data_IF_318181005936
#
_entry.id   IF_318181005936
#
_cell.length_a   1.000
_cell.length_b   1.000
_cell.length_c   1.000
_cell.angle_alpha   90.00
_cell.angle_beta   90.00
_cell.angle_gamma   90.00
#
_symmetry.space_group_name_H-M   'P 1'
#
loop_
_entity.id
_entity.type
_entity.pdbx_description
1 polymer ?
#
# COMPACT_ATOMS: atom_id res chain seq x y z
N UNK A 1 -1.44 33.59 -15.49
CA UNK A 1 -3.56 32.97 -15.17
C UNK A 1 -2.79 32.05 -14.27
N UNK A 2 -2.92 32.06 -12.66
CA UNK A 2 -2.58 30.72 -11.78
C UNK A 2 -3.92 30.03 -12.06
N UNK A 3 -3.49 28.63 -12.56
CA UNK A 3 -4.29 27.28 -12.14
C UNK A 3 -4.45 27.29 -10.75
N UNK A 4 -6.00 27.53 -10.17
CA UNK A 4 -6.96 27.38 -9.30
C UNK A 4 -6.66 25.67 -9.03
N UNK A 5 -5.81 24.91 -8.09
CA UNK A 5 -6.11 23.77 -7.48
C UNK A 5 -7.35 22.94 -7.04
N UNK A 6 -8.45 22.71 -7.75
CA UNK A 6 -9.70 22.22 -6.91
C UNK A 6 -9.55 20.74 -6.34
N UNK A 7 -9.79 21.15 -5.08
CA UNK A 7 -9.24 20.18 -4.19
C UNK A 7 -10.30 18.91 -4.24
N UNK A 8 -9.74 17.95 -4.72
CA UNK A 8 -10.80 16.84 -4.95
C UNK A 8 -11.47 16.44 -3.60
N UNK A 9 -13.00 16.06 -3.92
CA UNK A 9 -14.03 15.97 -2.35
C UNK A 9 -13.64 14.56 -1.88
N UNK A 10 -12.79 14.52 -1.00
CA UNK A 10 -12.52 13.17 -0.16
C UNK A 10 -13.90 12.33 0.29
N UNK A 11 -14.90 12.62 0.49
CA UNK A 11 -16.02 12.49 0.86
C UNK A 11 -16.51 11.66 -0.14
N UNK A 12 -15.98 11.90 -1.58
CA UNK A 12 -16.77 10.72 -2.64
C UNK A 12 -16.18 9.16 -2.95
N UNK A 13 -15.04 9.25 -1.36
CA UNK A 13 -14.56 7.46 -1.53
C UNK A 13 -15.77 6.96 -0.90
N UNK A 14 -16.18 5.86 -1.03
CA UNK A 14 -16.94 5.52 0.06
C UNK A 14 -16.95 4.80 0.89
N UNK A 15 -15.16 4.39 1.26
CA UNK A 15 -14.66 4.36 2.86
C UNK A 15 -14.89 5.09 3.98
N UNK A 16 -14.99 6.55 3.07
CA UNK A 16 -15.47 7.61 4.19
C UNK A 16 -16.81 7.61 4.75
N UNK A 17 -17.47 6.99 4.22
CA UNK A 17 -18.52 6.67 4.72
C UNK A 17 -18.89 5.46 5.28
N UNK A 18 -18.56 4.74 5.14
CA UNK A 18 -18.12 3.55 6.35
C UNK A 18 -17.41 4.53 7.65
N UNK A 19 -16.32 5.32 8.00
CA UNK A 19 -16.03 5.71 8.84
C UNK A 19 -17.26 6.42 9.51
N UNK A 20 -17.71 7.25 8.78
CA UNK A 20 -18.81 7.96 9.16
C UNK A 20 -20.04 6.96 10.26
N UNK A 21 -20.43 6.08 9.25
CA UNK A 21 -21.71 4.95 10.19
C UNK A 21 -21.04 4.56 11.69
N UNK A 22 -19.42 4.44 11.31
CA UNK A 22 -18.99 3.59 12.70
C UNK A 22 -19.27 4.64 13.96
N UNK A 23 -18.48 5.85 13.43
CA UNK A 23 -18.78 7.07 14.45
C UNK A 23 -20.19 6.87 15.35
N UNK A 24 -21.32 7.43 14.37
CA UNK A 24 -22.51 7.01 14.47
C UNK A 24 -22.97 5.83 14.82
N UNK A 25 -22.77 4.90 15.01
CA UNK A 25 -22.94 3.65 16.15
C UNK A 25 -22.54 3.51 17.18
N UNK A 26 -20.92 4.24 17.24
CA UNK A 26 -20.37 4.17 18.54
C UNK A 26 -21.14 5.31 19.52
N UNK A 27 -21.72 6.58 18.82
CA UNK A 27 -22.30 7.96 19.47
C UNK A 27 -23.84 7.17 20.09
N UNK A 28 -24.02 6.63 19.51
CA UNK A 28 -25.52 5.61 19.05
C UNK A 28 -25.77 5.05 20.83
N UNK A 29 -24.75 4.26 21.04
CA UNK A 29 -24.73 3.27 21.98
C UNK A 29 -23.60 4.02 23.19
N UNK A 30 -23.60 5.59 23.38
CA UNK A 30 -23.27 6.13 24.59
C UNK A 30 -24.13 7.07 25.22
N UNK A 31 -25.57 6.73 24.85
CA UNK A 31 -26.52 7.61 25.40
C UNK A 31 -27.36 6.77 26.38
N UNK A 32 -26.55 6.06 27.44
CA UNK A 32 -28.14 5.49 28.77
C UNK A 32 -27.37 4.55 29.66
N UNK A 33 -26.94 5.50 30.78
CA UNK A 33 -26.98 4.65 32.28
C UNK A 33 -26.26 3.72 33.08
N UNK A 34 -25.31 4.43 33.40
CA UNK A 34 -24.60 4.01 35.06
C UNK A 34 -24.72 2.50 35.45
N UNK A 35 -23.50 2.01 35.13
CA UNK A 35 -22.69 1.10 36.55
C UNK A 35 -21.60 1.19 36.64
N UNK A 36 -21.01 1.55 37.58
CA UNK A 36 -19.57 2.28 37.66
C UNK A 36 -18.82 0.90 38.04
N UNK A 37 -17.36 0.43 37.25
CA UNK A 37 -16.25 -0.08 38.04
C UNK A 37 -15.41 0.59 36.93
N UNK A 38 -14.74 1.44 37.76
CA UNK A 38 -13.27 2.05 38.37
C UNK A 38 -11.91 1.57 37.22
N UNK A 39 -11.73 2.70 36.73
CA UNK A 39 -10.36 2.39 36.00
C UNK A 39 -9.01 1.91 37.32
N UNK A 40 -8.09 1.33 37.50
CA UNK A 40 -6.59 2.14 37.49
C UNK A 40 -5.31 0.72 36.59
N UNK A 41 -4.58 1.73 35.67
CA UNK A 41 -3.42 1.40 35.20
C UNK A 41 -2.41 1.43 36.34
N UNK A 42 -1.15 0.46 36.14
CA UNK A 42 0.04 0.13 35.84
C UNK A 42 0.90 -1.35 35.28
N UNK A 43 1.38 -0.30 34.59
CA UNK A 43 2.89 -0.21 34.81
C UNK A 43 3.66 -1.33 34.74
N UNK A 44 5.04 -1.86 33.88
CA UNK A 44 6.24 -2.19 34.07
C UNK A 44 6.89 -2.94 32.85
N UNK A 45 7.47 -2.50 31.60
CA UNK A 45 8.34 -2.05 31.98
C UNK A 45 10.33 -3.13 32.30
N UNK A 46 10.71 -3.31 31.72
CA UNK A 46 11.54 -2.60 30.15
C UNK A 46 13.17 -3.68 30.61
N UNK A 47 13.24 -4.30 29.02
CA UNK A 47 14.77 -4.09 28.74
C UNK A 47 15.16 -4.51 27.51
N UNK A 48 15.15 -3.50 26.36
CA UNK A 48 16.50 -2.43 26.39
C UNK A 48 17.72 -3.85 25.89
N UNK A 49 17.82 -3.80 24.98
CA UNK A 49 19.21 -3.05 23.66
C UNK A 49 19.13 -3.16 22.24
N UNK A 50 18.76 -1.94 22.14
CA UNK A 50 19.92 -0.96 21.82
C UNK A 50 20.82 -1.16 20.66
N UNK A 51 20.46 -1.30 19.47
CA UNK A 51 21.33 -0.70 18.15
C UNK A 51 20.27 0.09 17.29
N UNK A 52 20.26 1.29 17.06
CA UNK A 52 21.62 2.34 16.74
C UNK A 52 22.04 2.06 15.87
N UNK A 53 21.96 2.43 14.34
CA UNK A 53 21.87 2.51 13.14
C UNK A 53 21.18 3.72 12.33
N UNK A 54 22.09 5.21 12.24
CA UNK A 54 21.40 6.40 12.08
C UNK A 54 21.87 6.26 10.29
N UNK A 55 21.31 6.75 9.69
CA UNK A 55 21.13 7.65 7.83
C UNK A 55 19.81 7.65 7.41
N UNK A 56 19.31 8.52 7.02
CA UNK A 56 19.41 10.02 7.37
C UNK A 56 20.44 9.97 5.63
N UNK A 57 19.75 10.24 4.36
CA UNK A 57 19.69 11.31 3.56
C UNK A 57 19.37 11.11 2.04
N UNK A 58 18.30 11.48 1.45
CA UNK A 58 17.61 11.66 0.40
C UNK A 58 18.87 11.79 -0.91
N UNK A 59 18.95 12.06 -1.89
CA UNK A 59 17.80 11.53 -3.48
C UNK A 59 18.40 10.94 -4.70
N UNK A 60 18.59 10.00 -5.00
CA UNK A 60 19.16 9.94 -6.26
C UNK A 60 18.37 10.28 -7.66
N UNK A 61 18.01 11.49 -7.53
CA UNK A 61 17.65 11.99 -9.32
C UNK A 61 19.21 11.60 -10.14
N UNK A 62 18.94 10.02 -10.61
CA UNK A 62 19.42 9.82 -11.81
C UNK A 62 18.48 10.03 -13.23
N UNK A 63 18.93 11.12 -13.61
CA UNK A 63 17.58 11.03 -15.16
C UNK A 63 18.81 10.43 -16.33
N UNK A 64 17.97 9.28 -16.37
CA UNK A 64 18.20 8.43 -17.53
C UNK A 64 17.29 9.06 -18.49
N UNK A 65 17.72 8.63 -19.84
CA UNK A 65 17.48 9.27 -21.15
C UNK A 65 16.24 8.85 -21.32
N UNK A 66 15.02 9.88 -21.78
CA UNK A 66 13.78 9.73 -22.07
C UNK A 66 14.13 8.96 -23.54
N UNK A 67 13.69 7.77 -23.31
CA UNK A 67 13.39 6.58 -23.84
C UNK A 67 11.98 6.79 -24.52
N UNK A 68 11.08 7.08 -25.55
CA UNK A 68 9.72 7.03 -26.13
C UNK A 68 9.31 6.05 -25.61
N UNK A 69 9.21 5.67 -24.31
CA UNK A 69 7.93 4.53 -23.84
C UNK A 69 6.73 4.79 -24.18
N UNK A 70 5.98 3.90 -24.70
CA UNK A 70 4.34 3.88 -24.70
C UNK A 70 3.77 3.49 -23.63
N UNK A 71 4.02 4.19 -22.39
CA UNK A 71 3.55 3.72 -21.21
C UNK A 71 3.65 5.66 -20.45
N UNK A 72 2.59 5.56 -19.56
CA UNK A 72 2.90 6.86 -18.45
C UNK A 72 4.02 6.65 -17.83
N UNK A 73 5.07 7.84 -17.63
CA UNK A 73 6.06 8.14 -17.11
C UNK A 73 5.84 8.00 -15.36
N UNK A 74 4.74 7.73 -14.96
CA UNK A 74 4.27 7.90 -13.37
C UNK A 74 5.04 6.82 -12.91
N UNK A 75 5.06 6.18 -13.35
CA UNK A 75 5.89 4.76 -12.42
C UNK A 75 6.79 5.01 -11.67
N UNK A 76 7.05 4.68 -10.20
CA UNK A 76 7.30 4.92 -9.19
C UNK A 76 7.39 3.76 -8.41
N UNK A 77 9.06 3.39 -8.63
CA UNK A 77 9.57 2.02 -7.67
C UNK A 77 8.69 1.70 -5.81
N UNK A 78 7.95 0.87 -5.80
CA UNK A 78 7.61 0.89 -4.29
C UNK A 78 7.82 -0.78 -4.25
N UNK A 79 7.50 -1.04 -2.92
CA UNK A 79 7.62 -2.12 -1.79
C UNK A 79 6.62 -1.86 -1.45
N UNK A 80 5.52 -3.20 -1.19
CA UNK A 80 4.44 -3.56 -0.75
C UNK A 80 4.73 -4.75 0.04
N UNK A 81 4.03 -4.97 1.70
CA UNK A 81 3.52 -6.58 1.68
C UNK A 81 2.11 -7.11 1.14
N UNK A 82 2.19 -7.82 2.67
CA UNK A 82 0.12 -8.13 2.27
C UNK A 82 -0.58 -7.44 2.66
N UNK A 83 -1.65 -7.03 1.38
CA UNK A 83 -2.65 -6.39 1.90
C UNK A 83 -3.65 -6.08 0.39
N UNK A 84 -4.29 -5.01 0.16
CA UNK A 84 -5.23 -4.75 -0.70
C UNK A 84 -4.78 -2.88 -1.18
N UNK A 85 -4.49 -2.90 -2.41
CA UNK A 85 -4.00 -1.49 -2.44
C UNK A 85 -4.69 -1.43 -4.37
N UNK A 86 -4.98 0.12 -3.80
CA UNK A 86 -5.52 1.17 -4.68
C UNK A 86 -4.70 1.82 -6.07
N UNK A 87 -4.35 1.01 -7.04
CA UNK A 87 -3.37 2.17 -8.34
C UNK A 87 -4.16 3.29 -8.62
N UNK A 88 -3.03 4.42 -8.46
CA UNK A 88 -3.48 5.42 -8.29
C UNK A 88 -2.46 6.24 -6.87
N UNK A 89 -3.39 5.75 -5.84
CA UNK A 89 -2.97 6.03 -4.19
C UNK A 89 -1.90 5.18 -3.93
N UNK A 90 -2.27 4.07 -3.89
CA UNK A 90 -1.10 3.14 -3.07
C UNK A 90 -0.09 2.87 -3.73
N UNK A 91 -0.04 2.64 -5.28
CA UNK A 91 0.99 2.43 -5.80
C UNK A 91 0.45 3.40 -7.64
N UNK A 92 1.36 4.15 -8.18
CA UNK A 92 0.88 4.66 -9.08
C UNK A 92 1.21 3.95 -10.48
N UNK A 93 0.19 4.47 -11.26
CA UNK A 93 0.20 3.85 -12.45
C UNK A 93 1.24 3.64 -13.16
N UNK A 94 1.31 2.58 -14.19
CA UNK A 94 2.69 2.74 -14.90
C UNK A 94 2.98 1.09 -15.26
N UNK A 95 3.63 0.30 -15.57
CA UNK A 95 4.66 -0.29 -16.40
C UNK A 95 5.53 -0.93 -15.64
N UNK A 96 5.60 -1.91 -14.88
CA UNK A 96 5.97 -2.43 -13.84
C UNK A 96 6.74 -3.92 -13.66
N UNK A 97 8.13 -4.18 -13.47
CA UNK A 97 8.24 -5.39 -13.27
C UNK A 97 7.98 -5.72 -11.57
N UNK A 98 7.79 -7.07 -11.54
CA UNK A 98 7.15 -7.03 -9.95
C UNK A 98 7.84 -8.53 -9.48
N UNK A 99 8.57 -8.41 -8.68
CA UNK A 99 9.68 -9.21 -7.83
C UNK A 99 9.73 -9.87 -6.31
N UNK A 100 9.73 -10.72 -5.94
CA UNK A 100 10.31 -11.20 -4.46
C UNK A 100 10.99 -12.34 -4.27
N UNK A 101 11.74 -11.84 -3.19
CA UNK A 101 12.81 -12.96 -2.67
C UNK A 101 12.51 -13.78 -1.73
N UNK A 102 10.62 -13.74 -1.21
CA UNK A 102 9.96 -14.70 -0.81
C UNK A 102 9.70 -16.33 -1.61
N UNK A 103 9.51 -17.52 -0.48
CA UNK A 103 9.61 -18.47 -1.33
C UNK A 103 7.88 -18.41 -2.52
N UNK A 104 6.43 -17.87 -1.83
CA UNK A 104 5.87 -17.99 -2.66
C UNK A 104 4.72 -17.33 -2.53
N UNK A 105 3.67 -16.53 -2.90
CA UNK A 105 2.88 -16.15 -2.48
C UNK A 105 1.52 -15.71 -3.63
N UNK A 106 0.79 -15.48 -3.21
CA UNK A 106 -0.51 -14.70 -4.44
C UNK A 106 -0.65 -13.08 -4.41
N UNK A 107 -0.33 -12.65 -6.12
CA UNK A 107 -0.82 -11.78 -6.35
C UNK A 107 -1.90 -11.60 -7.49
N UNK A 108 -3.18 -10.42 -7.02
CA UNK A 108 -3.78 -10.18 -8.26
C UNK A 108 -4.41 -9.01 -8.52
N UNK A 109 -4.56 -9.14 -9.90
CA UNK A 109 -5.36 -7.38 -9.82
C UNK A 109 -6.58 -7.79 -10.90
N UNK A 110 -7.69 -7.26 -10.32
CA UNK A 110 -9.11 -6.99 -11.26
C UNK A 110 -8.39 -6.94 -13.01
N UNK A 111 -7.62 -6.38 -13.02
CA UNK A 111 -7.28 -6.23 -14.77
C UNK A 111 -6.50 -7.94 -15.46
N UNK A 112 -6.69 -8.42 -14.75
CA UNK A 112 -6.41 -9.62 -15.45
C UNK A 112 -4.88 -10.39 -15.08
N UNK A 113 -4.25 -9.54 -13.88
CA UNK A 113 -3.13 -10.35 -13.22
C UNK A 113 -3.39 -11.18 -12.16
N UNK A 114 -3.08 -12.79 -12.15
CA UNK A 114 -3.51 -14.00 -11.02
C UNK A 114 -2.34 -14.55 -11.16
N UNK A 115 -0.91 -14.56 -10.74
CA UNK A 115 0.07 -15.00 -10.57
C UNK A 115 -0.12 -15.68 -8.91
N UNK A 116 1.12 -17.08 -8.97
CA UNK A 116 2.24 -17.13 -7.66
C UNK A 116 3.60 -16.83 -7.88
N UNK A 117 3.49 -15.42 -7.14
CA UNK A 117 4.78 -14.89 -6.95
C UNK A 117 5.39 -15.78 -6.24
N UNK A 118 7.08 -15.60 -6.63
CA UNK A 118 7.64 -16.76 -5.44
C UNK A 118 9.47 -16.53 -6.03
N UNK A 119 10.19 -16.87 -5.14
CA UNK A 119 11.44 -17.42 -5.60
C UNK A 119 11.58 -19.17 -5.85
N UNK A 120 10.87 -19.65 -5.37
CA UNK A 120 10.97 -21.35 -5.92
C UNK A 120 9.92 -21.30 -7.32
N UNK A 121 11.01 -21.39 -7.88
CA UNK A 121 10.70 -21.86 -9.48
C UNK A 121 9.69 -22.55 -9.69
N UNK A 122 9.72 -23.88 -8.81
CA UNK A 122 9.12 -25.12 -9.17
C UNK A 122 7.24 -24.59 -9.41
N UNK A 123 6.91 -24.01 -8.59
CA UNK A 123 5.54 -23.65 -8.16
C UNK A 123 5.23 -22.08 -8.76
N UNK A 124 6.19 -20.74 -8.73
CA UNK A 124 5.81 -19.51 -8.58
C UNK A 124 6.51 -19.39 -9.83
N UNK A 125 6.02 -18.27 -10.61
CA UNK A 125 7.09 -17.13 -10.95
C UNK A 125 7.69 -15.94 -10.49
N UNK A 126 8.80 -15.92 -10.40
CA UNK A 126 9.52 -14.86 -9.85
C UNK A 126 9.47 -13.36 -10.51
N UNK A 127 9.20 -13.26 -11.89
CA UNK A 127 9.15 -11.79 -12.23
C UNK A 127 7.90 -11.66 -13.05
N UNK A 128 7.11 -10.57 -12.61
CA UNK A 128 6.02 -10.97 -13.65
C UNK A 128 6.10 -9.39 -13.89
N UNK A 129 5.82 -8.95 -15.55
CA UNK A 129 5.70 -7.84 -15.82
C UNK A 129 4.33 -7.07 -16.49
N UNK A 130 3.53 -6.47 -15.73
CA UNK A 130 2.35 -6.45 -15.93
C UNK A 130 2.11 -4.43 -15.71
N UNK A 131 1.00 -4.12 -16.22
CA UNK A 131 0.89 -2.51 -16.71
C UNK A 131 -0.67 -2.51 -15.80
N UNK A 132 -0.28 -1.67 -14.56
CA UNK A 132 -1.57 -1.09 -14.11
C UNK A 132 -1.77 0.46 -14.49
N UNK A 133 -3.14 0.56 -14.72
CA UNK A 133 -3.69 1.37 -14.80
C UNK A 133 -4.45 2.57 -13.44
N UNK A 134 -4.57 3.82 -13.39
CA UNK A 134 -5.32 4.69 -12.32
C UNK A 134 -6.97 3.93 -11.68
N UNK A 135 -7.32 3.50 -10.84
CA UNK A 135 -7.79 3.04 -10.30
C UNK A 135 -8.53 1.33 -10.21
N UNK A 136 -7.23 0.44 -10.85
CA UNK A 136 -7.51 -0.63 -10.64
C UNK A 136 -7.28 -0.92 -9.05
N UNK A 137 -7.82 -2.19 -8.10
CA UNK A 137 -7.18 -2.94 -7.13
C UNK A 137 -6.08 -4.23 -7.32
N UNK A 138 -5.12 -3.75 -6.66
CA UNK A 138 -4.10 -4.82 -6.28
C UNK A 138 -4.48 -5.38 -5.04
N UNK A 139 -3.82 -7.03 -5.34
CA UNK A 139 -3.71 -7.61 -3.73
C UNK A 139 -3.03 -8.80 -3.36
N UNK A 140 -2.14 -8.41 -2.59
CA UNK A 140 -0.77 -9.42 -2.21
C UNK A 140 -1.32 -10.32 -1.14
N UNK A 141 -1.27 -11.59 -1.11
CA UNK A 141 -1.37 -12.38 -0.15
C UNK A 141 -0.27 -13.27 0.18
N UNK A 142 -0.05 -13.67 1.46
CA UNK A 142 1.19 -14.44 1.45
C UNK A 142 2.88 -14.28 1.48
N UNK A 143 2.67 -12.39 1.00
CA UNK A 143 4.30 -12.12 0.78
C UNK A 143 4.53 -10.38 1.60
N UNK A 144 5.07 -10.35 1.99
CA UNK A 144 5.62 -9.19 2.81
C UNK A 144 6.42 -8.20 2.02
N UNK A 145 6.89 -8.78 1.14
CA UNK A 145 8.33 -7.81 0.05
C UNK A 145 8.00 -8.40 -1.08
N UNK A 146 7.13 -7.75 -1.60
CA UNK A 146 7.16 -7.63 -3.27
C UNK A 146 7.73 -5.82 -3.57
N UNK A 147 8.65 -6.09 -4.71
CA UNK A 147 8.95 -4.57 -5.39
C UNK A 147 8.61 -4.70 -6.66
N UNK A 148 8.20 -3.48 -7.07
CA UNK A 148 7.73 -2.91 -8.00
C UNK A 148 8.54 -2.20 -8.74
N UNK A 149 9.11 -2.40 -9.75
CA UNK A 149 10.35 -1.66 -10.35
C UNK A 149 9.63 -1.41 -11.93
N UNK A 150 9.61 0.65 -12.03
CA UNK A 150 9.08 1.02 -13.49
C UNK A 150 10.48 -0.24 -14.23
N UNK A 151 9.24 -0.20 -15.47
CA UNK A 151 9.93 -0.35 -16.63
C UNK A 151 9.40 0.16 -18.41
#
# INVERSE_FOLDING_TARGET
MKKERTKKPFYKKIWVWAIIIIVVVVAANIGGGDDSKESTTTKEATKATTQKIKKESSPSKNKTPKKDLPYPETAVQTTLGAGTFSIGDDIKEGRYTIHTNESSGNISSGMGLNEILGADSSIAVNDVVTTFKDGEELQIQGLNNVTFTPK
#
